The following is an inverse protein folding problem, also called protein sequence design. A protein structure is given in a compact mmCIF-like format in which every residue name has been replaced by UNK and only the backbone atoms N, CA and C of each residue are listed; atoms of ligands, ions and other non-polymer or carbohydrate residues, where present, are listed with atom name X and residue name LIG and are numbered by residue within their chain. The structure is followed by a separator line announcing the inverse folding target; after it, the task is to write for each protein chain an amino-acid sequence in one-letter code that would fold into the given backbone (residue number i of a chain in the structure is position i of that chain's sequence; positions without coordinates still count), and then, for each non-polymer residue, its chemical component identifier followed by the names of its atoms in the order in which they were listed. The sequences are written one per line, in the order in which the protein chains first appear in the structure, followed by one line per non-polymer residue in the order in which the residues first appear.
data_IF_815308669970
#
_entry.id   IF_815308669970
#
_cell.length_a   1.000
_cell.length_b   1.000
_cell.length_c   1.000
_cell.angle_alpha   90.00
_cell.angle_beta   90.00
_cell.angle_gamma   90.00
#
_symmetry.space_group_name_H-M   'P 1'
#
loop_
_entity.id
_entity.type
_entity.pdbx_description
1 polymer ?
#
# COMPACT_ATOMS: atom_id res chain seq x y z
N UNK A 1 20.20 -13.84 39.63
CA UNK A 1 19.95 -15.12 38.06
C UNK A 1 18.09 -14.99 38.21
N UNK A 2 17.28 -15.23 39.18
CA UNK A 2 16.11 -15.18 38.92
C UNK A 2 15.29 -13.67 38.56
N UNK A 3 15.81 -12.61 38.78
CA UNK A 3 15.20 -11.18 38.98
C UNK A 3 15.85 -10.84 37.18
N UNK A 4 16.46 -11.42 36.04
CA UNK A 4 16.73 -11.12 34.92
C UNK A 4 15.64 -11.34 34.07
N UNK A 5 15.07 -13.03 34.33
CA UNK A 5 13.95 -13.80 33.78
C UNK A 5 12.79 -12.80 33.24
N UNK A 6 12.25 -11.54 33.93
CA UNK A 6 11.26 -11.02 33.70
C UNK A 6 11.50 -9.59 32.44
N UNK A 7 12.53 -9.14 32.69
CA UNK A 7 13.04 -8.53 31.94
C UNK A 7 13.18 -8.82 30.56
N UNK A 8 13.94 -10.52 30.52
CA UNK A 8 14.24 -11.17 29.26
C UNK A 8 12.55 -11.41 28.42
N UNK A 9 12.14 -12.02 29.18
CA UNK A 9 10.56 -12.23 28.72
C UNK A 9 10.01 -11.00 28.32
N UNK A 10 9.90 -9.83 28.52
CA UNK A 10 9.83 -8.44 28.04
C UNK A 10 10.08 -8.11 27.17
N UNK A 11 11.25 -8.16 26.92
CA UNK A 11 12.03 -7.62 25.50
C UNK A 11 11.63 -9.13 24.22
N UNK A 12 11.51 -10.51 24.42
CA UNK A 12 11.08 -11.17 23.18
C UNK A 12 9.72 -10.91 23.21
N UNK A 13 8.63 -10.72 23.86
CA UNK A 13 7.05 -9.98 23.67
C UNK A 13 7.23 -9.12 22.71
N UNK A 14 7.95 -7.89 23.38
CA UNK A 14 7.95 -6.29 22.47
C UNK A 14 8.70 -6.58 21.24
N UNK A 15 9.66 -7.52 20.67
CA UNK A 15 10.69 -7.95 19.53
C UNK A 15 9.31 -8.63 18.53
N UNK A 16 8.65 -9.65 19.20
CA UNK A 16 7.79 -10.02 18.13
C UNK A 16 6.41 -9.27 18.18
N UNK A 17 6.35 -8.30 18.74
CA UNK A 17 5.30 -7.73 18.97
C UNK A 17 5.53 -6.58 17.59
N UNK A 18 6.57 -6.16 17.51
CA UNK A 18 6.89 -4.99 16.75
C UNK A 18 7.24 -5.06 15.11
N UNK A 19 8.02 -6.59 15.17
CA UNK A 19 8.53 -7.54 14.15
C UNK A 19 7.38 -7.89 13.13
N UNK A 20 6.21 -8.81 13.80
CA UNK A 20 5.33 -9.15 13.27
C UNK A 20 4.51 -8.30 12.78
N UNK A 21 4.27 -6.73 12.60
CA UNK A 21 2.89 -6.24 12.61
C UNK A 21 3.89 -5.18 11.35
N UNK A 22 5.04 -4.97 11.35
CA UNK A 22 5.84 -4.35 10.78
C UNK A 22 6.25 -5.10 9.49
N UNK A 23 5.81 -6.50 8.94
CA UNK A 23 6.12 -7.41 8.02
C UNK A 23 4.67 -7.77 7.14
N UNK A 24 3.56 -7.67 8.41
CA UNK A 24 2.32 -7.79 7.51
C UNK A 24 2.43 -6.28 6.68
N UNK A 25 1.90 -5.11 7.31
CA UNK A 25 2.26 -3.82 6.25
C UNK A 25 3.29 -3.94 5.20
N UNK A 26 4.14 -4.20 4.96
CA UNK A 26 5.04 -4.21 3.89
C UNK A 26 4.32 -5.33 3.32
N UNK A 27 4.32 -6.34 2.99
CA UNK A 27 3.13 -7.38 2.28
C UNK A 27 2.41 -7.05 1.86
N UNK A 28 1.17 -6.23 2.80
CA UNK A 28 -0.28 -5.59 2.53
C UNK A 28 -0.13 -4.76 0.92
N UNK A 29 0.87 -3.43 1.17
CA UNK A 29 1.46 -2.79 0.44
C UNK A 29 1.86 -3.33 -0.72
N UNK A 30 3.16 -4.15 -0.80
CA UNK A 30 3.24 -5.17 -2.35
C UNK A 30 2.22 -5.78 -2.86
N UNK A 31 1.00 -6.30 -2.30
CA UNK A 31 -0.18 -6.65 -2.63
C UNK A 31 -0.53 -5.70 -3.53
N UNK A 32 -1.24 -4.36 -2.94
CA UNK A 32 -1.88 -3.29 -3.37
C UNK A 32 -1.55 -3.07 -4.23
N UNK A 33 0.22 -3.09 -4.62
CA UNK A 33 1.46 -2.36 -5.84
C UNK A 33 1.18 -3.34 -7.08
N UNK A 34 0.88 -4.74 -6.55
CA UNK A 34 1.00 -5.58 -7.58
C UNK A 34 0.00 -5.66 -7.95
N UNK A 35 -1.14 -5.28 -7.79
CA UNK A 35 -2.57 -5.37 -8.30
C UNK A 35 -3.22 -3.91 -9.12
N UNK A 36 -2.62 -2.79 -9.21
CA UNK A 36 -2.70 -2.04 -9.92
C UNK A 36 -2.74 -2.27 -11.81
N UNK A 37 -4.16 -1.97 -12.12
CA UNK A 37 -4.39 -2.37 -13.52
C UNK A 37 -4.28 -0.94 -14.34
N UNK A 38 -4.33 -0.84 -16.09
CA UNK A 38 -4.68 0.23 -16.44
C UNK A 38 -6.26 0.21 -16.78
N UNK A 39 -6.81 0.99 -16.29
CA UNK A 39 -8.33 1.62 -16.56
C UNK A 39 -8.83 1.70 -14.78
N UNK A 40 -8.00 1.59 -13.70
CA UNK A 40 -8.48 1.91 -12.40
C UNK A 40 -8.01 3.06 -12.31
N UNK A 41 -9.37 3.71 -11.04
CA UNK A 41 -8.89 4.99 -10.83
C UNK A 41 -8.85 4.89 -9.32
N UNK A 42 -7.95 5.87 -8.99
CA UNK A 42 -6.21 5.52 -7.92
C UNK A 42 -6.87 7.17 -7.69
N UNK A 43 -6.00 6.38 -6.23
CA UNK A 43 -5.70 7.82 -5.29
C UNK A 43 -4.27 7.84 -4.69
N UNK A 44 -3.39 8.76 -4.83
CA UNK A 44 -2.12 9.02 -4.27
C UNK A 44 -1.77 9.11 -3.28
N UNK A 45 -0.70 9.09 -3.02
CA UNK A 45 -0.57 9.68 -1.29
C UNK A 45 -0.64 10.80 -0.66
N UNK A 46 -0.43 11.76 -2.34
CA UNK A 46 -0.73 13.22 -1.87
C UNK A 46 -1.91 13.55 -2.18
N UNK A 47 -3.28 12.67 -2.30
CA UNK A 47 -4.40 13.03 -2.52
C UNK A 47 -4.77 13.73 -3.88
N UNK A 48 -4.18 12.99 -4.84
CA UNK A 48 -4.42 13.16 -6.10
C UNK A 48 -5.16 11.85 -6.84
N UNK A 49 -6.29 12.50 -7.35
CA UNK A 49 -7.54 11.65 -7.89
C UNK A 49 -6.98 11.29 -9.48
N UNK A 50 -7.62 10.29 -9.99
CA UNK A 50 -6.70 10.24 -11.37
C UNK A 50 -7.34 8.61 -12.07
N UNK A 51 -6.77 8.31 -13.53
CA UNK A 51 -7.17 7.35 -14.20
C UNK A 51 -6.27 6.38 -14.47
N UNK A 52 -5.46 5.39 -13.88
CA UNK A 52 -4.01 4.40 -14.88
C UNK A 52 -4.49 4.24 -16.20
N UNK A 53 -3.66 5.38 -16.90
CA UNK A 53 -3.72 5.23 -18.37
C UNK A 53 -2.02 4.35 -18.68
N UNK A 54 -1.52 3.66 -17.94
CA UNK A 54 -0.35 3.07 -18.30
C UNK A 54 0.67 2.43 -17.36
N UNK A 55 0.59 0.73 -16.65
CA UNK A 55 1.37 0.69 -15.91
C UNK A 55 2.78 -0.04 -15.98
N UNK A 56 3.96 0.00 -15.80
CA UNK A 56 5.10 -0.06 -15.64
C UNK A 56 5.25 -1.29 -14.81
N UNK A 57 6.59 -1.76 -14.58
CA UNK A 57 7.03 -2.62 -13.46
C UNK A 57 7.64 -1.71 -12.22
N UNK A 58 8.07 -0.56 -12.08
CA UNK A 58 8.36 0.15 -11.31
C UNK A 58 7.29 1.54 -11.15
N UNK A 59 6.46 2.13 -11.89
CA UNK A 59 5.59 3.31 -12.55
C UNK A 59 4.56 2.80 -12.73
N UNK A 60 3.78 3.85 -12.95
CA UNK A 60 2.68 3.81 -13.37
C UNK A 60 1.99 5.41 -13.90
N UNK A 61 1.76 5.43 -15.28
CA UNK A 61 1.25 6.61 -15.36
C UNK A 61 -0.10 6.91 -15.42
N UNK A 62 -0.42 7.88 -14.30
CA UNK A 62 -2.07 8.34 -14.17
C UNK A 62 -2.38 9.83 -15.13
N UNK A 63 -3.13 9.35 -15.88
CA UNK A 63 -4.22 10.93 -16.22
C UNK A 63 -4.72 11.48 -15.22
N UNK A 64 -4.73 12.85 -14.94
CA UNK A 64 -5.18 13.47 -14.07
C UNK A 64 -6.18 14.48 -14.60
N UNK A 65 -6.25 14.69 -15.81
CA UNK A 65 -6.91 15.75 -16.64
C UNK A 65 -6.67 15.54 -17.94
N UNK A 66 -7.85 16.27 -18.85
CA UNK A 66 -7.28 15.88 -20.28
C UNK A 66 -6.50 16.48 -20.79
N UNK A 67 -5.69 15.60 -21.35
CA UNK A 67 -4.48 15.52 -22.45
C UNK A 67 -2.84 15.96 -21.00
N UNK A 68 -3.63 15.63 -19.85
CA UNK A 68 -2.44 15.42 -18.62
C UNK A 68 -1.83 14.49 -17.96
N UNK A 69 -1.12 13.74 -18.29
CA UNK A 69 -0.36 12.22 -17.97
C UNK A 69 1.00 12.53 -17.18
N UNK A 70 0.62 11.90 -15.67
CA UNK A 70 2.04 12.05 -15.20
C UNK A 70 2.36 10.83 -14.50
N UNK A 71 3.54 10.53 -14.33
CA UNK A 71 4.05 9.32 -13.99
C UNK A 71 4.59 9.61 -12.45
N UNK A 72 3.80 8.41 -11.89
CA UNK A 72 4.02 7.91 -10.78
C UNK A 72 4.44 6.73 -10.17
N UNK A 73 5.34 6.68 -8.76
CA UNK A 73 5.75 5.26 -8.51
C UNK A 73 4.62 4.41 -7.68
N UNK A 74 4.73 3.09 -8.27
CA UNK A 74 4.04 2.37 -8.16
C UNK A 74 3.38 2.51 -6.59
N UNK A 75 4.74 2.59 -5.77
CA UNK A 75 4.23 3.00 -4.10
C UNK A 75 3.70 4.16 -3.64
N UNK A 76 4.02 4.85 -4.35
CA UNK A 76 3.17 5.91 -4.21
C UNK A 76 1.55 6.15 -4.24
N UNK A 77 1.02 5.01 -4.69
CA UNK A 77 -0.35 4.65 -4.65
C UNK A 77 -1.40 4.44 -3.63
N UNK A 78 -1.92 4.66 -3.16
CA UNK A 78 -2.73 4.24 -1.88
C UNK A 78 -4.15 3.43 -1.82
N UNK A 79 -4.97 3.79 -2.85
CA UNK A 79 -5.83 3.42 -2.96
C UNK A 79 -6.52 3.39 -4.71
N UNK A 80 -7.35 1.75 -4.59
CA UNK A 80 -8.21 1.30 -5.85
C UNK A 80 -9.51 1.51 -5.60
N UNK A 81 -10.29 2.99 -6.59
CA UNK A 81 -11.32 3.37 -6.42
C UNK A 81 -12.29 2.37 -7.60
N UNK A 82 -12.17 1.11 -7.56
CA UNK A 82 -12.55 0.27 -8.89
C UNK A 82 -14.06 0.20 -7.76
N UNK A 83 -15.14 0.82 -7.93
CA UNK A 83 -16.74 0.55 -7.92
C UNK A 83 -17.04 0.29 -9.33
N UNK A 84 -17.96 -0.91 -9.39
CA UNK A 84 -19.14 -1.29 -9.02
C UNK A 84 -19.18 -2.84 -8.20
N UNK A 85 -19.80 -2.88 -7.54
CA UNK A 85 -19.97 -4.22 -6.72
C UNK A 85 -18.92 -4.63 -5.65
N UNK A 86 -19.73 -4.05 -4.33
CA UNK A 86 -18.89 -5.34 -3.28
C UNK A 86 -19.28 -4.15 -1.86
N UNK A 87 -20.53 -3.36 -1.69
CA UNK A 87 -20.70 -2.95 -0.39
C UNK A 87 -22.16 -2.08 -0.81
N UNK A 88 -23.08 -3.49 -1.23
CA UNK A 88 -24.21 -3.13 -1.03
C UNK A 88 -25.38 -4.26 -1.18
N UNK A 89 -25.15 -4.75 -0.30
CA UNK A 89 -25.83 -6.11 0.78
C UNK A 89 -26.29 -6.09 2.05
#
# INVERSE_FOLDING_TARGET
FMSMMPLVFIFIIFYFLLIRPQQKKAKDHAKLVSALKTGDSVVTNAGIHGVISNVKDKTVIVKIADNVKVEFDRAAIVTIESSPSENAS
#
